data_IF_762694543858
#
_entry.id   IF_762694543858
#
_cell.length_a   1.000
_cell.length_b   1.000
_cell.length_c   1.000
_cell.angle_alpha   90.00
_cell.angle_beta   90.00
_cell.angle_gamma   90.00
#
_symmetry.space_group_name_H-M   'P 1'
#
loop_
_entity.id
_entity.type
_entity.pdbx_description
1 polymer ?
#
# COMPACT_ATOMS: atom_id res chain seq x y z
N UNK A 1 -6.58 -7.96 -12.64
CA UNK A 1 -5.57 -7.58 -11.19
C UNK A 1 -6.43 -7.72 -10.24
N UNK A 2 -5.94 -8.27 -9.05
CA UNK A 2 -6.59 -8.26 -8.12
C UNK A 2 -7.05 -7.01 -7.34
N UNK A 3 -8.51 -6.82 -6.87
CA UNK A 3 -8.29 -5.23 -6.02
C UNK A 3 -7.58 -4.85 -5.54
N UNK A 4 -6.66 -3.83 -5.30
CA UNK A 4 -5.67 -3.51 -4.53
C UNK A 4 -6.01 -2.41 -3.54
N UNK A 5 -7.87 -1.70 -3.53
CA UNK A 5 -7.78 -0.78 -3.25
C UNK A 5 -8.29 -1.28 -1.58
N UNK A 6 -8.14 0.16 -0.58
CA UNK A 6 -8.27 -0.79 1.37
C UNK A 6 -6.79 -1.78 1.59
N UNK A 7 -6.22 -1.92 0.71
CA UNK A 7 -4.90 -3.42 1.35
C UNK A 7 -3.84 -1.95 2.06
N UNK A 8 -3.19 -2.62 3.40
CA UNK A 8 -2.23 -1.86 3.54
C UNK A 8 -0.80 -2.58 3.39
N UNK A 9 0.27 -1.65 2.91
CA UNK A 9 1.50 -2.21 2.74
C UNK A 9 2.73 -1.66 4.20
N UNK A 10 3.74 -2.38 4.27
CA UNK A 10 4.90 -1.67 5.06
C UNK A 10 5.81 -1.88 3.69
N UNK A 11 6.30 -0.71 3.78
CA UNK A 11 7.72 -0.45 2.78
C UNK A 11 8.95 0.51 3.47
N UNK A 12 9.98 -0.35 3.70
CA UNK A 12 10.90 -0.30 4.57
C UNK A 12 10.41 0.69 5.91
N UNK A 13 10.02 -0.05 6.38
CA UNK A 13 8.92 1.25 7.90
C UNK A 13 7.52 1.87 7.76
N UNK A 14 7.59 2.30 6.23
CA UNK A 14 6.65 3.24 5.96
C UNK A 14 5.03 2.37 5.53
N UNK A 15 4.26 2.53 6.23
CA UNK A 15 3.05 2.06 5.94
C UNK A 15 1.75 2.82 5.29
N UNK A 16 1.52 1.90 3.92
CA UNK A 16 0.99 3.18 3.14
C UNK A 16 -0.78 2.25 2.48
N UNK A 17 -1.75 2.88 2.37
CA UNK A 17 -3.01 2.01 2.05
C UNK A 17 -3.42 2.55 0.80
N UNK A 18 -3.77 1.82 0.14
CA UNK A 18 -4.54 2.28 -1.34
C UNK A 18 -5.67 2.61 -1.55
N UNK A 19 -5.93 4.02 -1.33
CA UNK A 19 -7.06 4.21 -1.53
C UNK A 19 -7.92 4.21 -3.02
N UNK A 20 -7.42 4.55 -4.17
CA UNK A 20 -7.46 4.84 -5.13
C UNK A 20 -6.92 4.44 -6.30
N UNK A 21 -7.07 3.98 -7.66
CA UNK A 21 -6.64 3.17 -9.07
C UNK A 21 -6.31 4.76 -9.78
N UNK A 22 -5.04 5.20 -10.00
CA UNK A 22 -4.78 6.14 -11.10
C UNK A 22 -4.43 5.96 -12.24
N UNK A 23 -4.37 5.10 -12.84
CA UNK A 23 -4.17 4.43 -14.11
C UNK A 23 -2.38 3.84 -13.67
N UNK A 24 -1.39 4.45 -13.71
CA UNK A 24 -0.38 3.81 -13.80
C UNK A 24 0.28 3.93 -12.30
N UNK A 25 -0.21 4.94 -11.62
CA UNK A 25 -0.41 4.57 -10.30
C UNK A 25 -1.56 4.58 -9.20
N UNK A 26 -1.19 4.51 -7.95
CA UNK A 26 -2.14 4.66 -6.62
C UNK A 26 -2.24 5.56 -6.15
N UNK A 27 -3.08 6.39 -5.30
CA UNK A 27 -3.24 6.84 -4.65
C UNK A 27 -3.17 6.15 -3.42
N UNK A 28 -2.18 7.00 -2.40
CA UNK A 28 -2.09 5.87 -1.32
C UNK A 28 -1.97 6.74 0.12
N UNK A 29 -2.38 6.41 0.88
CA UNK A 29 -2.16 7.29 2.40
C UNK A 29 -1.21 6.43 3.25
N UNK A 30 -0.29 7.27 3.45
CA UNK A 30 1.07 7.12 4.39
C UNK A 30 0.49 7.18 5.68
N UNK A 31 0.31 6.15 6.29
CA UNK A 31 -0.39 6.14 7.91
C UNK A 31 0.72 6.85 8.81
N UNK A 32 1.70 7.00 8.48
CA UNK A 32 2.78 7.75 8.94
C UNK A 32 2.66 8.86 8.90
N UNK A 33 2.63 9.90 8.01
CA UNK A 33 2.41 10.79 7.84
C UNK A 33 1.36 12.05 7.89
N UNK A 34 0.29 10.97 7.43
CA UNK A 34 -1.11 11.20 7.75
C UNK A 34 -1.02 12.06 5.80
N UNK A 35 0.02 11.78 5.28
CA UNK A 35 -0.10 12.69 3.74
C UNK A 35 -0.34 11.69 2.36
N UNK A 36 -1.10 12.18 1.09
CA UNK A 36 -1.89 11.50 0.12
C UNK A 36 -0.25 11.19 -0.57
N UNK A 37 0.33 10.40 -0.97
CA UNK A 37 1.34 10.07 -1.85
C UNK A 37 0.57 9.18 -2.79
N UNK A 38 1.43 9.25 -3.90
CA UNK A 38 1.07 8.55 -5.58
C UNK A 38 2.41 7.53 -5.40
N UNK A 39 1.92 6.48 -5.56
CA UNK A 39 2.63 5.94 -5.43
C UNK A 39 2.68 4.75 -6.93
N UNK A 40 4.02 5.11 -8.16
CA UNK A 40 4.20 3.76 -9.25
C UNK A 40 3.59 2.10 -9.12
N UNK A 41 2.85 1.84 -9.56
CA UNK A 41 2.56 0.42 -9.73
C UNK A 41 3.47 -0.58 -9.25
N UNK A 42 4.14 -0.28 -10.75
CA UNK A 42 5.58 -1.19 -10.94
C UNK A 42 6.42 -0.93 -10.08
N UNK A 43 6.77 -0.05 -9.07
CA UNK A 43 7.69 -0.04 -8.19
C UNK A 43 6.75 -0.94 -6.78
N UNK A 44 5.68 -0.66 -6.55
CA UNK A 44 5.26 -1.42 -5.28
C UNK A 44 5.40 -2.31 -5.26
N UNK A 45 4.74 -3.25 -7.03
CA UNK A 45 4.81 -4.53 -7.08
C UNK A 45 5.96 -5.41 -7.02
N UNK A 46 7.18 -4.33 -7.56
CA UNK A 46 8.40 -5.39 -7.59
C UNK A 46 9.17 -4.93 -6.23
N UNK A 47 9.01 -3.93 -5.39
CA UNK A 47 9.05 -3.84 -3.98
C UNK A 47 8.55 -5.64 -3.21
N UNK A 48 7.09 -5.96 -3.71
CA UNK A 48 6.47 -6.91 -2.80
C UNK A 48 7.34 -8.27 -3.85
N UNK A 49 7.44 -8.06 -4.45
CA UNK A 49 7.97 -9.47 -5.24
C UNK A 49 9.57 -9.63 -5.00
N UNK A 50 10.35 -8.80 -4.50
CA UNK A 50 11.23 -8.93 -3.56
C UNK A 50 11.17 -8.65 -2.27
N UNK A 51 10.47 -9.07 -1.32
CA UNK A 51 10.32 -9.10 -0.19
C UNK A 51 10.66 -7.78 0.23
N UNK A 52 10.75 -6.24 -0.62
CA UNK A 52 11.01 -5.04 0.21
C UNK A 52 9.48 -4.29 0.95
N UNK A 53 8.64 -5.22 0.12
CA UNK A 53 7.17 -4.71 1.26
C UNK A 53 6.41 -5.72 0.92
N UNK A 54 5.37 -5.44 2.16
CA UNK A 54 4.90 -6.70 2.73
C UNK A 54 3.05 -6.34 3.19
N UNK A 55 2.26 -6.73 2.94
CA UNK A 55 0.81 -6.80 2.87
C UNK A 55 1.07 -6.81 4.35
N UNK A 56 -0.04 -5.91 4.74
CA UNK A 56 -0.30 -6.31 6.45
C UNK A 56 -1.58 -6.19 6.64
N UNK A 57 -2.13 -7.59 6.82
CA UNK A 57 -3.15 -8.02 7.07
C UNK A 57 -4.09 -7.59 7.81
N UNK A 58 -5.64 -6.53 7.50
CA UNK A 58 -6.23 -6.17 8.82
C UNK A 58 -6.56 -7.17 10.06
N UNK A 59 -6.18 -6.43 10.83
CA UNK A 59 -6.35 -7.05 11.57
C UNK A 59 -7.32 -6.70 12.66
N UNK A 60 -8.87 -7.08 12.33
CA UNK A 60 -9.28 -6.88 13.35
C UNK A 60 -9.74 -7.53 14.55
N UNK A 61 -9.18 -6.51 15.43
CA UNK A 61 -9.18 -6.32 16.62
C UNK A 61 -9.91 -5.46 17.27
N UNK A 62 -11.57 -6.65 17.33
CA UNK A 62 -12.57 -6.23 17.99
C UNK A 62 -13.56 -7.75 17.88
N UNK A 63 -12.90 -8.22 19.35
CA UNK A 63 -13.62 -9.49 19.35
C UNK A 63 -13.87 -9.45 21.75
#
# INVERSE_FOLDING_TARGET
MKNMIGKKFEVSGMVIEILSDQGEKWETLNNTTRETVYFDKKFLLNAIKLGKAEEIPVTDVNK
#
